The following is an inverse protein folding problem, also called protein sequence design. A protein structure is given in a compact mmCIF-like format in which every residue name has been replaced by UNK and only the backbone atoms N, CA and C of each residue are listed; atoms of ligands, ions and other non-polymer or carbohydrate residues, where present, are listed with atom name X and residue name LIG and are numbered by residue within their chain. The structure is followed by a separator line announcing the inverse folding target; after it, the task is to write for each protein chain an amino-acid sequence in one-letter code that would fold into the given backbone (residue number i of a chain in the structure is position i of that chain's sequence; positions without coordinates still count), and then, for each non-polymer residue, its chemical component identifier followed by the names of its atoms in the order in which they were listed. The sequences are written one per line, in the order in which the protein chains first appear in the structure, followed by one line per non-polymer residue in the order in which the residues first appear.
data_IF_708118256718
#
_entry.id   IF_708118256718
#
_cell.length_a   1.000
_cell.length_b   1.000
_cell.length_c   1.000
_cell.angle_alpha   90.00
_cell.angle_beta   90.00
_cell.angle_gamma   90.00
#
_symmetry.space_group_name_H-M   'P 1'
#
loop_
_entity.id
_entity.type
_entity.pdbx_description
1 polymer ?
#
# COMPACT_ATOMS: atom_id res chain seq x y z
N UNK A 1 9.99 -20.03 -5.60
CA UNK A 1 9.81 -20.13 -7.11
C UNK A 1 10.35 -20.65 -7.78
N UNK A 2 8.96 -21.43 -8.79
CA UNK A 2 9.19 -22.45 -9.81
C UNK A 2 11.01 -22.64 -10.65
N UNK A 3 11.28 -23.85 -11.04
CA UNK A 3 12.66 -23.68 -11.62
C UNK A 3 12.19 -23.95 -13.01
N UNK A 4 13.26 -23.27 -13.85
CA UNK A 4 13.04 -23.23 -15.28
C UNK A 4 12.32 -24.72 -16.36
N UNK A 5 12.64 -25.62 -15.68
CA UNK A 5 11.63 -26.90 -16.63
C UNK A 5 10.26 -26.42 -15.72
N UNK A 6 9.63 -26.39 -14.75
CA UNK A 6 8.75 -25.85 -14.26
C UNK A 6 7.67 -24.84 -14.83
N UNK A 7 8.59 -23.63 -15.41
CA UNK A 7 8.22 -22.53 -15.77
C UNK A 7 7.44 -22.87 -17.57
N UNK A 8 8.76 -23.90 -17.75
CA UNK A 8 8.40 -24.11 -19.50
C UNK A 8 7.02 -24.67 -19.46
N UNK A 9 6.67 -25.40 -18.29
CA UNK A 9 5.34 -26.85 -18.28
C UNK A 9 4.38 -25.44 -17.70
N UNK A 10 4.76 -23.74 -16.93
CA UNK A 10 3.26 -23.71 -16.78
C UNK A 10 3.10 -22.67 -17.79
N UNK A 11 3.90 -22.49 -18.64
CA UNK A 11 4.21 -21.10 -19.73
C UNK A 11 3.34 -22.26 -20.67
N UNK A 12 3.77 -23.02 -20.79
CA UNK A 12 3.31 -23.73 -22.10
C UNK A 12 4.66 -24.30 -23.72
N UNK A 13 5.97 -23.29 -23.05
CA UNK A 13 6.75 -23.02 -23.86
C UNK A 13 8.46 -23.33 -23.21
N UNK A 14 8.94 -23.99 -24.36
CA UNK A 14 10.50 -24.37 -24.34
C UNK A 14 11.25 -23.18 -24.19
N UNK A 15 10.51 -21.82 -24.52
CA UNK A 15 11.69 -20.97 -24.80
C UNK A 15 11.59 -20.02 -22.87
N UNK A 16 13.58 -19.93 -23.25
CA UNK A 16 13.63 -19.11 -21.77
C UNK A 16 12.73 -17.51 -21.67
N UNK A 17 12.76 -16.91 -23.17
CA UNK A 17 12.18 -15.82 -23.21
C UNK A 17 10.69 -15.54 -22.56
N UNK A 18 9.52 -17.30 -22.74
CA UNK A 18 8.33 -17.35 -22.57
C UNK A 18 8.72 -17.49 -20.78
N UNK A 19 9.45 -18.06 -19.77
CA UNK A 19 9.59 -17.63 -18.80
C UNK A 19 10.10 -16.41 -18.11
N UNK A 20 10.77 -16.11 -18.75
CA UNK A 20 11.33 -14.49 -17.87
C UNK A 20 9.96 -13.50 -18.44
N UNK A 21 9.15 -13.87 -19.14
CA UNK A 21 7.81 -12.90 -19.11
C UNK A 21 7.08 -13.03 -18.59
N UNK A 22 7.08 -14.29 -18.34
CA UNK A 22 6.21 -14.98 -17.18
C UNK A 22 6.07 -14.44 -16.21
N UNK A 23 7.90 -14.81 -15.79
CA UNK A 23 7.65 -13.96 -13.89
C UNK A 23 7.74 -12.82 -14.07
N UNK A 24 8.07 -12.19 -15.02
CA UNK A 24 8.07 -10.73 -14.95
C UNK A 24 6.41 -9.72 -14.37
N UNK A 25 5.61 -10.19 -15.76
CA UNK A 25 4.25 -9.81 -15.97
C UNK A 25 3.36 -10.39 -14.24
N UNK A 26 3.67 -11.55 -13.43
CA UNK A 26 3.53 -12.52 -12.64
C UNK A 26 4.22 -10.91 -11.08
N UNK A 27 4.96 -10.87 -11.41
CA UNK A 27 6.28 -9.54 -10.57
C UNK A 27 5.15 -8.78 -10.48
N UNK A 28 4.96 -8.05 -11.74
CA UNK A 28 4.49 -6.61 -12.24
C UNK A 28 3.01 -6.60 -11.94
N UNK A 29 2.42 -7.64 -11.68
CA UNK A 29 1.04 -7.78 -11.01
C UNK A 29 0.43 -8.23 -9.69
N UNK A 30 1.65 -8.66 -8.57
CA UNK A 30 2.02 -8.83 -7.59
C UNK A 30 2.33 -7.17 -6.98
N UNK A 31 2.97 -6.48 -7.52
CA UNK A 31 3.25 -5.20 -7.03
C UNK A 31 1.89 -4.15 -7.08
N UNK A 32 1.24 -4.43 -8.52
CA UNK A 32 0.41 -3.51 -8.64
C UNK A 32 -1.01 -4.08 -7.46
N UNK A 33 -0.98 -5.19 -7.12
CA UNK A 33 -1.70 -6.05 -5.91
C UNK A 33 -1.46 -4.99 -4.62
N UNK A 34 -0.36 -4.68 -4.30
CA UNK A 34 0.16 -4.16 -3.58
C UNK A 34 0.33 -2.16 -3.67
N UNK A 35 0.23 -2.31 -4.47
CA UNK A 35 -0.32 -1.08 -4.42
C UNK A 35 -1.48 -0.22 -4.21
N UNK A 36 -2.79 -1.12 -4.66
CA UNK A 36 -3.82 -1.05 -4.51
C UNK A 36 -4.39 -1.06 -2.98
N UNK A 37 -3.66 -2.29 -2.59
CA UNK A 37 -4.01 -2.44 -0.76
C UNK A 37 -3.04 -1.33 -0.28
N UNK A 38 -2.21 -1.13 -0.09
CA UNK A 38 -1.13 0.38 0.36
C UNK A 38 -2.28 1.63 0.03
N UNK A 39 -3.14 1.36 -0.84
CA UNK A 39 -4.04 2.58 -1.45
C UNK A 39 -5.38 2.76 -0.98
N UNK A 40 -5.73 1.47 -0.56
CA UNK A 40 -7.09 0.79 0.61
C UNK A 40 -6.92 1.95 2.07
N UNK A 41 -5.52 0.93 2.57
CA UNK A 41 -4.96 1.46 3.64
C UNK A 41 -5.17 3.46 3.96
N UNK A 42 -4.21 3.29 3.22
CA UNK A 42 -4.05 5.06 3.23
C UNK A 42 -5.79 5.61 3.17
N UNK A 43 -6.31 5.39 2.60
CA UNK A 43 -7.88 6.08 2.38
C UNK A 43 -8.90 5.49 3.88
N UNK A 44 -8.62 4.60 4.64
CA UNK A 44 -9.10 3.95 5.69
C UNK A 44 -8.76 4.98 6.62
N UNK A 45 -7.24 5.13 6.76
CA UNK A 45 -6.59 5.89 7.63
C UNK A 45 -6.99 7.40 7.46
N UNK A 46 -6.77 7.80 6.52
CA UNK A 46 -7.42 9.34 6.40
C UNK A 46 -8.96 9.24 6.93
N UNK A 47 -10.12 8.47 6.38
CA UNK A 47 -11.20 8.43 7.05
C UNK A 47 -11.43 8.69 8.63
N UNK A 48 -10.17 7.63 9.21
CA UNK A 48 -10.61 7.76 10.42
C UNK A 48 -9.39 9.01 11.16
N UNK A 49 -8.68 9.63 10.70
CA UNK A 49 -7.91 10.72 11.50
C UNK A 49 -8.94 11.93 10.84
N UNK A 50 -9.81 11.97 9.61
CA UNK A 50 -10.86 13.25 10.04
C UNK A 50 -12.01 12.67 10.76
N UNK A 51 -12.30 11.49 11.08
CA UNK A 51 -13.12 11.26 12.04
C UNK A 51 -12.95 11.89 13.76
N UNK A 52 -11.24 11.20 13.96
CA UNK A 52 -10.68 11.73 15.20
C UNK A 52 -10.54 13.17 15.10
N UNK A 53 -10.72 14.03 14.28
CA UNK A 53 -10.37 15.20 14.23
C UNK A 53 -11.88 16.14 14.38
N UNK A 54 -12.79 15.57 13.67
CA UNK A 54 -14.35 15.74 14.36
C UNK A 54 -14.44 15.79 15.64
N UNK A 55 -14.39 14.79 16.39
CA UNK A 55 -14.87 13.94 17.70
C UNK A 55 -13.75 15.25 18.56
N UNK A 56 -12.37 15.49 18.45
CA UNK A 56 -11.32 16.71 19.18
C UNK A 56 -12.38 17.66 19.35
N UNK A 57 -12.43 17.89 18.02
CA UNK A 57 -12.78 19.15 17.73
C UNK A 57 -14.46 19.62 18.61
N UNK A 58 -15.26 18.75 18.41
CA UNK A 58 -16.28 18.70 19.72
C UNK A 58 -16.03 18.45 21.26
N UNK A 59 -15.07 17.61 21.45
CA UNK A 59 -14.56 17.36 22.35
C UNK A 59 -13.92 19.11 22.96
N UNK A 60 -13.38 19.42 22.49
CA UNK A 60 -12.93 20.75 22.72
C UNK A 60 -14.48 21.51 23.46
N UNK A 61 -15.08 21.97 22.31
CA UNK A 61 -16.29 22.27 22.67
C UNK A 61 -17.21 22.02 23.71
N UNK A 62 -16.57 21.23 24.60
CA UNK A 62 -17.46 21.02 25.73
C UNK A 62 -17.26 21.65 27.03
N UNK A 63 -17.96 22.17 27.96
CA UNK A 63 -17.38 23.28 29.09
C UNK A 63 -17.05 22.36 29.86
N UNK A 64 -17.77 21.22 30.40
CA UNK A 64 -17.62 20.38 31.67
C UNK A 64 -17.20 18.91 31.27
N UNK A 65 -15.86 18.19 31.17
CA UNK A 65 -15.51 17.01 31.32
C UNK A 65 -15.17 16.92 32.49
N UNK A 66 -15.65 15.76 32.90
CA UNK A 66 -14.73 14.97 34.31
C UNK A 66 -13.77 14.62 34.18
N UNK A 67 -12.60 14.07 34.98
CA UNK A 67 -11.53 13.90 35.09
C UNK A 67 -10.70 12.78 34.07
N UNK A 68 -12.28 11.68 33.64
CA UNK A 68 -11.71 10.47 32.87
C UNK A 68 -11.99 10.86 31.68
N UNK A 69 -12.65 11.83 31.53
CA UNK A 69 -13.44 12.21 29.79
C UNK A 69 -12.12 12.96 29.41
N UNK A 70 -12.10 14.21 29.94
CA UNK A 70 -10.40 14.43 29.84
C UNK A 70 -9.53 14.12 29.53
N UNK A 71 -9.29 12.53 30.27
CA UNK A 71 -7.87 11.96 29.81
C UNK A 71 -8.15 11.23 28.44
N UNK A 72 -9.78 10.78 28.09
CA UNK A 72 -10.07 10.60 27.24
C UNK A 72 -9.61 11.06 25.67
N UNK A 73 -10.36 12.34 25.75
CA UNK A 73 -9.22 13.29 24.86
C UNK A 73 -8.15 13.41 24.83
N UNK A 74 -7.12 13.58 25.99
CA UNK A 74 -5.84 13.41 25.60
C UNK A 74 -5.02 12.27 24.81
N UNK A 75 -5.85 11.25 25.14
CA UNK A 75 -5.36 10.04 24.81
C UNK A 75 -6.51 9.44 23.12
N UNK A 76 -7.15 10.52 22.41
CA UNK A 76 -7.87 10.75 21.43
C UNK A 76 -7.00 11.71 20.05
N UNK A 77 -6.15 12.76 20.63
CA UNK A 77 -5.32 13.51 20.56
C UNK A 77 -3.93 12.97 19.84
N UNK A 78 -2.90 12.07 21.22
CA UNK A 78 -2.16 11.46 20.81
C UNK A 78 -2.14 10.23 19.76
N UNK A 79 -3.55 9.68 19.90
CA UNK A 79 -3.57 8.40 18.84
C UNK A 79 -4.21 8.92 17.41
N UNK A 80 -4.73 10.31 17.08
CA UNK A 80 -5.09 11.19 15.68
C UNK A 80 -3.09 11.00 15.39
N UNK A 81 -2.61 11.71 16.45
CA UNK A 81 -0.55 12.06 15.94
C UNK A 81 -0.12 11.23 16.00
N UNK A 82 -0.05 9.60 15.94
CA UNK A 82 0.57 8.66 15.26
C UNK A 82 -0.63 7.97 14.54
N UNK A 83 -1.69 8.19 13.94
CA UNK A 83 -2.50 7.67 12.72
C UNK A 83 -1.83 8.75 11.54
N UNK A 84 -1.68 9.98 11.96
CA UNK A 84 -0.76 10.95 11.25
C UNK A 84 0.70 10.28 10.38
N UNK A 85 1.57 9.96 11.46
CA UNK A 85 2.39 9.37 11.11
C UNK A 85 2.85 7.89 10.59
N UNK A 86 1.62 6.93 11.14
CA UNK A 86 1.14 5.87 10.37
C UNK A 86 0.82 6.27 8.88
N UNK A 87 0.41 6.86 8.39
CA UNK A 87 -0.20 7.74 7.32
C UNK A 87 1.07 8.19 6.42
N UNK A 88 1.55 8.62 6.50
CA UNK A 88 2.97 9.29 6.10
C UNK A 88 3.88 8.28 5.93
N UNK A 89 4.15 6.95 6.75
CA UNK A 89 4.69 5.87 6.75
C UNK A 89 3.93 5.00 5.25
N UNK A 90 2.95 4.89 4.87
CA UNK A 90 2.41 4.08 3.92
C UNK A 90 2.09 4.90 3.00
N UNK A 91 2.06 6.30 2.95
CA UNK A 91 2.18 6.83 1.77
C UNK A 91 3.68 7.04 1.15
N UNK A 92 4.63 7.34 2.03
CA UNK A 92 5.74 6.89 1.45
C UNK A 92 6.39 5.39 0.80
N UNK A 93 5.43 4.70 1.38
CA UNK A 93 5.49 2.89 0.87
C UNK A 93 4.45 2.93 -0.61
N UNK A 94 3.33 3.95 -0.53
CA UNK A 94 3.08 4.12 -1.72
C UNK A 94 3.82 4.65 -3.10
N UNK A 95 4.69 5.51 -3.03
CA UNK A 95 5.48 6.01 -3.83
C UNK A 95 6.50 5.54 -4.59
N UNK A 96 7.20 4.69 -3.15
CA UNK A 96 7.90 3.36 -3.39
C UNK A 96 7.41 2.14 -4.12
N UNK A 97 6.37 1.67 -4.33
CA UNK A 97 5.60 0.79 -4.98
C UNK A 97 4.96 1.53 -6.20
N UNK A 98 4.97 2.36 -6.40
CA UNK A 98 4.51 2.96 -7.83
C UNK A 98 5.80 3.12 -8.20
N UNK A 99 6.91 3.15 -8.08
CA UNK A 99 8.49 3.95 -8.83
C UNK A 99 8.47 2.41 -9.02
N UNK A 100 8.58 1.23 -8.35
CA UNK A 100 8.90 -0.57 -8.74
C UNK A 100 7.86 -0.75 -9.45
N UNK A 101 6.81 -0.42 -9.41
CA UNK A 101 5.86 -0.69 -10.67
C UNK A 101 6.24 -0.37 -12.40
N UNK A 102 6.89 1.00 -12.37
CA UNK A 102 7.16 1.44 -13.82
C UNK A 102 8.31 1.01 -13.93
N UNK A 103 9.22 0.57 -12.86
CA UNK A 103 10.34 -0.24 -13.48
C UNK A 103 10.29 -2.04 -14.16
N UNK A 104 8.75 -2.33 -13.20
CA UNK A 104 8.78 -3.61 -13.41
C UNK A 104 8.08 -3.74 -14.93
N UNK A 105 7.01 -3.01 -15.57
CA UNK A 105 6.73 -2.50 -16.32
C UNK A 105 7.55 -2.75 -17.40
N UNK A 106 8.79 -1.83 -17.45
CA UNK A 106 9.66 -1.85 -17.93
C UNK A 106 10.14 -3.30 -18.58
N UNK A 107 10.51 -4.12 -17.47
CA UNK A 107 10.93 -5.27 -17.41
C UNK A 107 9.92 -6.29 -18.42
N UNK A 108 8.73 -5.72 -18.02
CA UNK A 108 8.26 -6.75 -19.01
C UNK A 108 7.72 -6.45 -20.69
N UNK A 109 7.85 -5.34 -20.85
CA UNK A 109 8.00 -4.52 -21.95
C UNK A 109 9.08 -4.91 -22.51
N UNK A 110 10.65 -5.33 -22.40
CA UNK A 110 11.69 -5.19 -22.80
C UNK A 110 11.69 -7.25 -23.54
N UNK A 111 11.05 -7.71 -22.57
CA UNK A 111 10.32 -9.26 -23.33
C UNK A 111 9.41 -9.23 -24.17
N UNK A 112 8.96 -8.01 -24.30
CA UNK A 112 7.89 -8.18 -25.86
C UNK A 112 8.41 -8.01 -27.50
N UNK A 113 9.47 -6.46 -27.09
CA UNK A 113 10.14 -6.31 -28.44
C UNK A 113 11.18 -6.75 -29.12
N UNK A 114 11.81 -7.94 -28.36
CA UNK A 114 12.77 -8.69 -28.77
C UNK A 114 12.45 -9.80 -29.38
N UNK A 115 11.58 -9.98 -30.54
CA UNK A 115 11.57 -10.88 -31.36
C UNK A 115 12.02 -11.00 -32.11
#
# INVERSE_FOLDING_TARGET
MPNFEELKEVCGSNEFKDCFKFIFAQDESENDGMVMKITELCNGLRQKISKFADLIDEGQCISHFDATAQVGLECLVKAQARNGEILQALIGALDLARAIRDEKRHHVMLMEVRD
#
